data_IF_685685652698
#
_entry.id   IF_685685652698
#
_cell.length_a   1.000
_cell.length_b   1.000
_cell.length_c   1.000
_cell.angle_alpha   90.00
_cell.angle_beta   90.00
_cell.angle_gamma   90.00
#
_symmetry.space_group_name_H-M   'P 1'
#
loop_
_entity.id
_entity.type
_entity.pdbx_description
1 polymer ?
#
# COMPACT_ATOMS: atom_id res chain seq x y z
N UNK A 1 2.00 8.01 25.53
CA UNK A 1 1.70 9.08 25.17
C UNK A 1 2.19 8.94 23.94
N UNK A 2 1.61 9.78 22.54
CA UNK A 2 2.10 9.78 21.79
C UNK A 2 3.22 10.66 21.46
N UNK A 3 4.59 10.28 20.65
CA UNK A 3 5.47 11.48 20.55
C UNK A 3 4.59 13.09 19.91
N UNK A 4 5.67 13.81 20.35
CA UNK A 4 5.38 15.32 20.51
C UNK A 4 5.63 15.78 19.18
N UNK A 5 4.51 16.49 18.13
CA UNK A 5 4.13 16.88 17.09
C UNK A 5 5.52 17.13 16.83
N UNK A 6 6.20 18.57 16.89
CA UNK A 6 7.81 18.67 17.00
C UNK A 6 8.57 17.81 16.62
N UNK A 7 8.65 16.83 17.32
CA UNK A 7 9.69 15.79 17.56
C UNK A 7 9.19 14.67 16.43
N UNK A 8 8.15 14.63 16.14
CA UNK A 8 7.33 13.89 14.87
C UNK A 8 8.32 14.87 13.48
N UNK A 9 7.68 15.98 13.23
CA UNK A 9 8.20 17.04 11.97
C UNK A 9 9.66 17.03 12.05
N UNK A 10 10.59 16.80 12.95
CA UNK A 10 12.67 16.64 12.81
C UNK A 10 12.55 15.07 12.23
N UNK A 11 11.29 13.99 12.52
CA UNK A 11 11.82 12.66 12.34
C UNK A 11 11.11 12.51 11.11
N UNK A 12 10.21 12.82 10.24
CA UNK A 12 9.77 12.88 8.90
C UNK A 12 10.79 14.04 8.21
N UNK A 13 11.27 15.41 8.20
CA UNK A 13 12.19 15.91 7.89
C UNK A 13 13.46 15.03 7.68
N UNK A 14 14.29 14.39 8.33
CA UNK A 14 14.94 13.58 8.59
C UNK A 14 15.15 12.43 7.40
N UNK A 15 13.52 11.74 7.85
CA UNK A 15 13.54 10.71 6.99
C UNK A 15 13.21 11.11 5.40
N UNK A 16 12.95 12.20 5.11
CA UNK A 16 12.87 12.35 3.84
C UNK A 16 13.88 12.98 2.97
N UNK A 17 14.84 13.07 3.68
CA UNK A 17 16.14 13.73 3.31
C UNK A 17 16.59 12.52 3.13
N UNK A 18 16.86 11.72 3.88
CA UNK A 18 17.16 10.65 3.46
C UNK A 18 16.86 9.34 2.65
N UNK A 19 15.01 9.56 2.15
CA UNK A 19 14.65 9.54 0.94
C UNK A 19 15.02 9.58 -0.31
N UNK A 20 15.32 10.72 -0.11
CA UNK A 20 15.43 11.58 -1.33
C UNK A 20 17.00 11.19 -1.56
N UNK A 21 17.73 10.94 -0.59
CA UNK A 21 19.13 11.10 -1.12
C UNK A 21 19.45 9.68 -1.54
N UNK A 22 18.54 8.43 -1.36
CA UNK A 22 18.70 6.88 -1.57
C UNK A 22 18.40 6.87 -3.27
N UNK A 23 17.24 7.61 -3.49
CA UNK A 23 16.42 7.31 -4.99
C UNK A 23 16.08 6.15 -4.75
N UNK A 24 15.55 5.61 -3.67
CA UNK A 24 14.40 4.21 -3.86
C UNK A 24 12.83 4.81 -4.22
N UNK A 25 11.94 3.76 -4.96
CA UNK A 25 10.97 4.67 -5.66
C UNK A 25 9.90 4.14 -4.35
N UNK A 26 10.23 3.67 -3.06
CA UNK A 26 9.34 3.54 -2.26
C UNK A 26 9.96 3.63 -0.75
N UNK A 27 9.22 3.92 0.30
CA UNK A 27 9.88 3.88 1.79
C UNK A 27 8.88 4.05 2.77
N UNK A 28 8.90 2.63 3.86
CA UNK A 28 8.10 2.95 4.65
C UNK A 28 9.10 3.47 6.03
N UNK A 29 8.67 4.91 6.18
CA UNK A 29 8.53 5.44 7.07
C UNK A 29 8.57 5.67 8.68
N UNK A 30 7.72 4.87 9.15
CA UNK A 30 7.38 4.23 10.44
C UNK A 30 5.90 3.51 10.46
N UNK A 31 5.73 2.37 11.06
CA UNK A 31 4.38 1.33 11.55
C UNK A 31 3.75 1.86 12.75
N UNK A 32 2.48 2.02 12.81
CA UNK A 32 1.85 2.29 14.38
C UNK A 32 1.08 0.62 14.38
N UNK A 33 0.92 0.75 15.78
CA UNK A 33 1.01 2.00 16.78
C UNK A 33 2.24 1.61 17.30
N UNK A 34 3.13 2.80 17.66
CA UNK A 34 4.60 3.04 17.72
C UNK A 34 4.85 1.80 19.46
N UNK A 35 6.13 1.51 19.49
CA UNK A 35 6.34 0.38 20.63
C UNK A 35 6.69 1.28 21.61
N UNK A 36 6.03 1.25 22.31
CA UNK A 36 6.60 1.97 23.66
C UNK A 36 7.91 2.15 24.50
N UNK A 37 8.86 1.27 23.83
CA UNK A 37 10.30 1.09 23.90
C UNK A 37 11.10 1.37 22.83
N UNK A 38 10.86 1.95 21.42
CA UNK A 38 11.12 2.61 20.81
C UNK A 38 11.70 4.27 21.22
N UNK A 39 13.13 4.10 21.07
CA UNK A 39 13.44 5.45 21.20
C UNK A 39 12.86 7.06 19.96
N UNK A 40 12.82 6.33 19.37
CA UNK A 40 11.77 7.20 18.22
C UNK A 40 11.04 6.01 17.06
N UNK A 41 9.72 6.93 15.96
CA UNK A 41 9.00 6.01 15.38
C UNK A 41 9.91 5.70 14.38
N UNK A 42 9.64 4.60 13.97
CA UNK A 42 10.53 3.38 13.18
C UNK A 42 9.60 2.52 12.02
N UNK A 43 9.79 1.66 11.41
CA UNK A 43 8.93 0.81 10.30
C UNK A 43 9.00 -0.21 10.62
N UNK A 44 8.15 -1.16 10.93
CA UNK A 44 8.11 -2.01 11.43
C UNK A 44 7.36 -3.40 10.38
N UNK A 45 8.91 -4.61 9.75
CA UNK A 45 8.38 -5.65 9.33
C UNK A 45 6.70 -6.62 9.86
N UNK A 46 5.89 -6.88 8.63
CA UNK A 46 4.67 -7.81 9.45
C UNK A 46 5.45 -8.93 10.09
N UNK A 47 4.89 -9.37 11.69
CA UNK A 47 5.49 -10.67 11.97
C UNK A 47 4.08 -11.52 11.81
N UNK A 48 3.57 -11.56 10.91
CA UNK A 48 2.56 -12.25 10.34
C UNK A 48 2.40 -12.05 8.69
N UNK A 49 1.85 -12.91 8.47
CA UNK A 49 1.31 -13.09 6.61
C UNK A 49 0.57 -11.82 6.72
N UNK A 50 0.87 -11.00 5.69
CA UNK A 50 -0.19 -9.89 5.18
C UNK A 50 -1.11 -10.70 4.23
N UNK A 51 -2.58 -10.76 4.00
CA UNK A 51 -2.71 -11.32 3.06
C UNK A 51 -3.30 -9.90 1.89
N UNK A 52 -4.02 -8.82 2.69
CA UNK A 52 -4.15 -7.84 1.84
C UNK A 52 -3.66 -6.71 2.69
N UNK A 53 -3.32 -5.94 1.43
CA UNK A 53 -2.57 -4.79 1.86
C UNK A 53 -3.60 -3.77 1.54
N UNK A 54 -3.98 -2.94 2.04
CA UNK A 54 -5.08 -1.54 1.99
C UNK A 54 -4.01 -0.52 1.69
N UNK A 55 -4.29 0.14 0.55
CA UNK A 55 -3.22 1.59 0.18
C UNK A 55 -4.46 2.51 -0.20
N UNK A 56 -4.35 3.20 1.39
CA UNK A 56 -4.67 4.57 0.91
C UNK A 56 -3.64 5.68 0.11
N UNK A 57 -3.36 6.13 -0.98
CA UNK A 57 -2.93 7.24 -1.52
C UNK A 57 -3.24 8.71 -1.43
N UNK A 58 -3.04 9.34 -0.56
CA UNK A 58 -3.67 11.16 -1.01
C UNK A 58 -2.41 12.05 -0.66
N UNK A 59 -2.73 13.07 -1.20
CA UNK A 59 -1.88 14.29 -0.84
C UNK A 59 -2.17 14.55 0.97
N UNK A 60 -2.99 14.05 1.42
CA UNK A 60 -3.27 14.01 2.91
C UNK A 60 -3.12 15.12 3.26
N UNK A 61 -3.99 16.87 2.95
CA UNK A 61 -3.13 18.30 2.63
C UNK A 61 -4.77 19.28 3.26
N UNK A 62 -4.82 18.71 4.34
CA UNK A 62 -4.80 17.97 5.23
C UNK A 62 -5.57 16.56 5.37
N UNK A 63 -5.53 15.54 5.85
CA UNK A 63 -5.83 14.32 6.21
C UNK A 63 -7.88 14.53 6.47
N UNK A 64 -8.47 13.89 6.45
CA UNK A 64 -9.65 14.06 6.39
C UNK A 64 -10.55 12.66 7.24
N UNK A 65 -11.88 13.40 7.53
CA UNK A 65 -12.74 12.25 8.30
C UNK A 65 -13.17 11.30 7.23
N UNK A 66 -12.96 11.54 5.28
CA UNK A 66 -13.62 10.24 4.58
C UNK A 66 -12.07 10.01 4.38
N UNK A 67 -10.85 9.95 4.81
CA UNK A 67 -9.85 9.25 4.98
C UNK A 67 -9.40 7.81 5.82
N UNK A 68 -10.49 8.40 6.98
CA UNK A 68 -10.49 7.53 8.00
C UNK A 68 -12.00 6.80 7.59
N UNK A 69 -12.53 7.24 7.23
CA UNK A 69 -14.08 6.29 6.58
C UNK A 69 -13.83 5.19 5.51
N UNK A 70 -12.81 5.62 4.50
CA UNK A 70 -12.77 4.96 3.27
C UNK A 70 -11.50 3.50 3.86
N UNK A 71 -10.74 3.85 4.79
CA UNK A 71 -9.44 3.34 5.45
C UNK A 71 -10.49 1.94 6.04
N UNK A 72 -10.89 2.43 7.50
CA UNK A 72 -11.99 1.62 8.32
C UNK A 72 -13.26 0.49 7.14
N UNK A 73 -13.38 1.26 6.53
CA UNK A 73 -14.46 0.37 5.36
C UNK A 73 -13.40 -0.83 4.81
N UNK A 74 -12.63 -0.34 4.25
CA UNK A 74 -11.79 -1.00 3.45
C UNK A 74 -10.99 -2.49 4.32
N UNK A 75 -11.02 -2.08 6.01
CA UNK A 75 -10.49 -3.05 6.60
C UNK A 75 -11.38 -4.12 7.15
N UNK A 76 -12.72 -3.42 7.28
CA UNK A 76 -13.71 -4.27 7.96
C UNK A 76 -13.94 -5.49 6.98
N UNK A 77 -13.76 -4.65 5.85
CA UNK A 77 -14.11 -5.79 4.75
C UNK A 77 -12.82 -7.00 3.78
N UNK A 78 -11.39 -6.60 4.80
CA UNK A 78 -10.03 -7.15 4.35
C UNK A 78 -10.39 -8.55 5.29
N UNK A 79 -11.17 -8.60 6.21
CA UNK A 79 -10.69 -9.54 7.33
C UNK A 79 -9.37 -9.87 7.85
N UNK A 80 -9.14 -10.79 8.38
CA UNK A 80 -8.11 -11.33 9.55
C UNK A 80 -6.85 -11.01 8.25
N UNK A 81 -5.88 -10.60 8.94
CA UNK A 81 -4.21 -10.80 8.35
C UNK A 81 -4.43 -9.05 6.91
N UNK A 82 -5.48 -8.11 7.27
CA UNK A 82 -5.21 -7.19 6.27
C UNK A 82 -4.34 -6.32 7.50
N UNK A 83 -3.70 -5.39 6.24
CA UNK A 83 -3.05 -4.25 6.99
C UNK A 83 -3.11 -2.84 6.06
N UNK A 84 -3.14 -1.60 6.52
CA UNK A 84 -2.87 -0.31 5.93
C UNK A 84 -1.68 0.37 5.83
N UNK A 85 -2.05 1.20 4.58
CA UNK A 85 -0.73 1.62 4.47
C UNK A 85 -1.35 3.32 3.45
N UNK A 86 -0.87 4.67 4.37
CA UNK A 86 -0.91 5.53 4.32
C UNK A 86 0.23 6.65 2.75
N UNK A 87 -0.02 6.26 1.91
CA UNK A 87 0.95 6.28 1.09
C UNK A 87 0.98 8.14 0.49
N UNK A 88 2.06 8.86 0.65
CA UNK A 88 2.37 10.21 0.58
C UNK A 88 3.25 10.17 -0.81
N UNK A 89 2.81 10.75 -1.94
CA UNK A 89 3.49 10.68 -3.26
C UNK A 89 3.99 11.86 -3.68
N UNK A 90 5.64 11.96 -3.71
CA UNK A 90 6.31 12.99 -2.61
C UNK A 90 7.14 13.95 -4.56
N UNK A 91 6.63 13.62 -5.53
CA UNK A 91 6.92 13.72 -6.74
C UNK A 91 5.88 13.99 -7.57
N UNK A 92 5.12 14.58 -7.27
CA UNK A 92 3.39 14.28 -7.71
C UNK A 92 3.28 15.38 -8.50
N UNK A 93 3.14 15.80 -9.91
CA UNK A 93 3.12 16.45 -11.24
C UNK A 93 2.30 17.75 -10.81
N UNK A 94 1.62 17.75 -10.18
CA UNK A 94 0.14 18.60 -10.14
C UNK A 94 0.40 19.83 -8.39
N UNK A 95 1.19 19.11 -7.40
CA UNK A 95 0.92 19.75 -6.25
C UNK A 95 2.21 20.11 -5.58
N UNK A 96 2.33 20.88 -5.69
CA UNK A 96 3.46 21.68 -4.93
C UNK A 96 2.79 21.58 -3.19
N UNK A 97 4.65 21.67 -2.52
CA UNK A 97 4.31 21.47 -0.90
C UNK A 97 3.27 22.37 -0.01
N UNK A 98 2.39 23.18 -1.17
CA UNK A 98 1.68 24.19 -0.16
C UNK A 98 0.10 23.67 -0.23
N UNK A 99 -0.42 24.06 1.02
CA UNK A 99 -0.21 24.93 2.31
C UNK A 99 0.75 24.39 3.07
N UNK A 100 0.24 22.95 2.92
CA UNK A 100 1.75 22.32 4.49
C UNK A 100 2.60 21.53 4.16
N UNK A 101 3.91 21.67 4.33
CA UNK A 101 4.87 20.94 3.97
C UNK A 101 4.89 19.44 4.03
N UNK A 102 5.87 18.73 3.70
CA UNK A 102 5.76 16.87 3.24
C UNK A 102 5.85 16.62 4.85
N UNK A 103 6.78 17.38 5.92
CA UNK A 103 6.60 16.48 7.05
C UNK A 103 5.39 16.80 7.89
N UNK A 104 5.02 18.29 7.86
CA UNK A 104 3.48 18.14 9.06
C UNK A 104 2.56 17.32 7.87
N UNK A 105 2.60 16.88 6.95
CA UNK A 105 1.09 16.40 5.74
C UNK A 105 1.86 14.55 6.95
N UNK A 106 3.03 14.58 6.70
CA UNK A 106 3.42 12.79 7.37
C UNK A 106 2.94 12.84 9.11
N UNK A 107 3.19 14.41 9.48
CA UNK A 107 2.44 14.48 10.84
C UNK A 107 0.69 14.27 10.93
N UNK A 108 0.45 14.56 10.26
CA UNK A 108 -1.08 14.90 9.77
C UNK A 108 -1.38 13.23 9.52
N UNK A 109 -0.60 12.60 8.71
CA UNK A 109 -0.78 10.94 8.19
C UNK A 109 -0.83 10.03 9.52
N UNK A 110 0.12 10.28 10.50
CA UNK A 110 0.52 9.47 11.43
C UNK A 110 -0.80 9.94 12.58
N UNK A 111 -1.35 11.02 12.97
CA UNK A 111 -2.51 11.50 13.57
C UNK A 111 -3.62 10.58 12.95
N UNK A 112 -3.95 10.82 11.40
CA UNK A 112 -5.03 9.69 10.88
C UNK A 112 -4.43 7.96 10.84
N UNK A 113 -3.63 7.80 11.59
CA UNK A 113 -3.52 5.84 11.88
C UNK A 113 -3.94 5.90 13.59
N UNK A 114 -3.49 7.05 14.30
CA UNK A 114 -4.26 6.80 15.41
C UNK A 114 -5.57 7.12 15.30
N UNK A 115 -6.02 7.47 15.22
CA UNK A 115 -7.68 7.98 15.00
C UNK A 115 -8.32 6.47 14.56
N UNK A 116 -7.67 5.90 13.24
CA UNK A 116 -7.92 4.73 12.95
C UNK A 116 -7.53 3.65 13.77
N UNK A 117 -6.70 3.51 14.26
CA UNK A 117 -6.34 2.50 15.69
C UNK A 117 -7.16 2.67 16.90
N UNK A 118 -7.53 4.05 17.42
CA UNK A 118 -8.62 3.99 18.30
C UNK A 118 -10.37 3.75 17.76
N UNK A 119 -9.74 3.94 16.59
CA UNK A 119 -11.61 3.37 15.83
C UNK A 119 -12.19 2.14 15.92
N UNK A 120 -10.56 1.06 16.39
CA UNK A 120 -11.49 -0.79 16.56
C UNK A 120 -10.69 -1.19 15.46
N UNK A 121 -9.74 -0.35 13.91
CA UNK A 121 -9.24 -1.02 13.28
C UNK A 121 -8.03 -1.98 14.11
N UNK A 122 -8.29 -2.94 14.32
CA UNK A 122 -7.30 -3.74 14.64
C UNK A 122 -5.77 -4.60 13.58
N UNK A 123 -5.24 -3.29 13.23
CA UNK A 123 -4.67 -3.43 12.02
C UNK A 123 -3.44 -3.13 12.31
N UNK A 124 -1.92 -3.07 12.04
CA UNK A 124 -1.29 -2.15 11.77
C UNK A 124 -1.12 -1.83 10.38
N UNK A 125 -0.78 -0.15 10.92
CA UNK A 125 -0.69 1.17 10.01
C UNK A 125 0.77 1.41 9.44
N UNK A 126 1.03 1.26 8.11
CA UNK A 126 2.39 2.14 7.86
C UNK A 126 2.01 3.48 7.00
N UNK A 127 2.96 4.27 7.35
CA UNK A 127 2.98 5.55 7.10
C UNK A 127 4.49 5.87 5.93
N UNK A 128 3.98 5.63 4.74
CA UNK A 128 5.05 5.28 3.81
C UNK A 128 5.23 6.49 2.65
N UNK A 129 6.16 7.13 1.91
CA UNK A 129 6.33 7.78 0.87
C UNK A 129 6.77 7.43 -0.54
N UNK A 130 6.63 7.92 -1.53
CA UNK A 130 6.81 7.51 -3.04
C UNK A 130 6.97 8.23 -3.84
N UNK A 131 8.17 7.81 -4.85
CA UNK A 131 8.05 9.01 -5.74
C UNK A 131 7.70 8.40 -7.26
N UNK A 132 6.98 7.52 -7.47
CA UNK A 132 5.95 7.09 -8.17
C UNK A 132 4.92 7.55 -8.73
N UNK A 133 4.20 8.13 -9.61
CA UNK A 133 3.02 9.00 -9.99
C UNK A 133 1.88 8.18 -10.24
N UNK A 134 2.10 7.51 -10.91
CA UNK A 134 1.29 6.13 -11.50
C UNK A 134 0.80 5.06 -10.67
N UNK A 135 -0.84 4.52 -10.54
CA UNK A 135 -1.14 3.72 -9.44
C UNK A 135 -0.13 2.18 -9.88
N UNK A 136 0.17 1.78 -11.06
CA UNK A 136 0.60 0.44 -11.82
C UNK A 136 2.09 0.45 -11.22
N UNK A 137 2.81 2.05 -10.96
CA UNK A 137 4.19 1.73 -10.68
C UNK A 137 4.34 1.78 -9.05
N UNK A 138 3.20 2.79 -8.54
CA UNK A 138 3.31 2.45 -6.88
C UNK A 138 3.21 1.07 -6.58
N UNK A 139 2.42 0.18 -6.82
CA UNK A 139 1.81 -1.01 -6.84
C UNK A 139 3.24 -2.04 -6.90
N UNK A 140 3.83 -2.06 -8.03
CA UNK A 140 5.14 -2.75 -8.46
C UNK A 140 6.58 -2.43 -7.41
N UNK A 141 6.20 -0.83 -7.01
CA UNK A 141 7.50 -0.38 -6.03
C UNK A 141 7.13 -1.29 -4.36
N UNK A 142 5.30 -1.17 -4.46
CA UNK A 142 5.55 -2.38 -3.07
C UNK A 142 5.94 -3.48 -3.15
N UNK A 143 5.95 -4.05 -4.10
CA UNK A 143 6.65 -5.61 -4.52
C UNK A 143 7.89 -5.31 -3.89
N UNK A 144 8.55 -4.55 -4.95
CA UNK A 144 9.58 -4.61 -5.37
C UNK A 144 10.73 -4.04 -4.00
N UNK A 145 9.86 -3.48 -2.91
CA UNK A 145 10.17 -3.24 -1.47
C UNK A 145 10.72 -4.08 -1.03
N UNK A 146 10.30 -5.25 -1.28
CA UNK A 146 10.09 -6.90 -0.46
C UNK A 146 9.83 -6.48 0.86
N UNK A 147 9.58 -5.62 1.74
CA UNK A 147 8.90 -5.22 3.00
C UNK A 147 7.65 -6.13 3.56
N UNK A 148 6.92 -6.85 2.82
CA UNK A 148 5.68 -7.16 3.11
C UNK A 148 5.99 -8.55 2.66
N UNK A 149 6.95 -9.40 1.91
CA UNK A 149 7.42 -10.60 1.98
C UNK A 149 7.83 -11.32 3.11
N UNK A 150 7.18 -12.62 3.29
CA UNK A 150 7.41 -13.39 4.05
C UNK A 150 8.94 -13.64 3.87
N UNK A 151 9.66 -13.50 5.21
CA UNK A 151 11.05 -14.01 5.08
C UNK A 151 11.01 -15.87 5.59
N UNK A 152 11.36 -16.62 4.55
CA UNK A 152 12.08 -17.79 4.68
C UNK A 152 12.45 -17.93 6.23
N UNK A 153 11.87 -18.49 7.48
CA UNK A 153 12.84 -18.81 8.36
C UNK A 153 14.23 -19.11 8.12
N UNK A 154 15.59 -18.35 8.25
CA UNK A 154 16.49 -19.36 8.54
C UNK A 154 16.72 -20.43 9.42
N UNK A 155 16.89 -21.87 9.28
CA UNK A 155 16.88 -22.59 10.01
C UNK A 155 17.99 -22.28 10.80
N UNK A 156 18.23 -21.84 11.63
CA UNK A 156 19.22 -21.79 12.76
C UNK A 156 20.40 -21.53 12.69
N UNK A 157 21.06 -20.41 12.55
CA UNK A 157 22.36 -20.05 12.96
C UNK A 157 22.49 -20.87 14.54
N UNK A 158 23.65 -21.86 14.55
CA UNK A 158 23.86 -22.62 15.74
C UNK A 158 24.93 -21.74 16.07
N UNK A 159 24.53 -21.24 17.46
CA UNK A 159 26.10 -20.26 17.88
C UNK A 159 27.00 -21.28 17.77
N UNK A 160 28.25 -21.26 17.26
CA UNK A 160 29.88 -21.33 17.19
C UNK A 160 30.35 -21.32 18.40
N UNK A 161 30.22 -21.51 19.61
CA UNK A 161 31.22 -21.56 20.79
C UNK A 161 31.75 -22.78 20.97
N UNK A 162 33.46 -22.50 20.52
CA UNK A 162 34.22 -23.56 21.06
C UNK A 162 35.48 -23.66 20.25
N UNK A 163 36.61 -22.99 20.11
CA UNK A 163 37.98 -23.73 19.85
C UNK A 163 37.92 -24.91 20.03
N UNK A 164 38.97 -25.73 19.20
CA UNK A 164 39.86 -26.50 19.04
C UNK A 164 40.49 -27.44 20.50
N UNK A 165 40.51 -29.05 20.12
CA UNK A 165 41.77 -29.43 20.35
C UNK A 165 42.06 -31.05 19.43
N UNK A 166 42.78 -31.31 19.57
CA UNK A 166 43.43 -32.95 18.77
C UNK A 166 43.76 -34.33 19.21
N UNK A 167 43.77 -34.71 18.66
CA UNK A 167 44.43 -36.35 18.82
C UNK A 167 43.79 -37.52 18.23
N UNK A 168 44.39 -38.68 17.61
CA UNK A 168 43.98 -39.88 17.94
C UNK A 168 44.12 -40.89 16.42
N UNK A 169 44.79 -41.12 15.56
CA UNK A 169 45.60 -42.60 15.31
C UNK A 169 44.05 -43.45 15.05
N UNK A 170 45.09 -44.03 13.85
CA UNK A 170 44.00 -45.02 12.86
C UNK A 170 44.11 -46.70 13.35
N UNK A 171 42.47 -47.53 13.25
CA UNK A 171 42.88 -48.71 12.54
C UNK A 171 41.53 -49.41 11.68
N UNK A 172 42.30 -49.90 10.54
CA UNK A 172 41.64 -50.93 9.62
C UNK A 172 40.84 -51.57 10.35
N UNK A 173 39.71 -52.63 9.46
CA UNK A 173 39.52 -53.64 9.01
C UNK A 173 38.25 -54.18 9.38
N UNK A 174 37.50 -54.66 8.46
CA UNK A 174 36.23 -55.55 8.44
C UNK A 174 35.19 -55.86 7.14
N UNK A 175 35.75 -56.62 6.47
CA UNK A 175 35.03 -57.17 4.95
C UNK A 175 33.30 -57.12 5.70
N UNK A 176 33.08 -57.32 4.21
CA UNK A 176 31.36 -57.83 2.95
C UNK A 176 31.10 -58.77 4.26
N UNK A 177 29.54 -58.26 3.91
CA UNK A 177 28.68 -59.45 3.07
C UNK A 177 27.48 -58.52 3.00
N UNK A 178 26.54 -57.83 2.14
CA UNK A 178 25.70 -58.97 0.51
C UNK A 178 24.16 -59.77 1.54
N UNK A 179 23.65 -59.82 1.40
CA UNK A 179 22.54 -60.27 0.66
C UNK A 179 21.12 -59.63 0.77
N UNK A 180 20.47 -60.20 -0.43
CA UNK A 180 18.56 -59.62 -0.48
C UNK A 180 18.26 -58.90 -1.32
N UNK A 181 17.77 -59.62 -2.22
CA UNK A 181 17.13 -58.58 -3.31
C UNK A 181 15.66 -58.14 -3.23
N UNK A 182 14.92 -57.37 -3.61
CA UNK A 182 13.51 -56.86 -4.02
C UNK A 182 12.42 -57.81 -3.58
N UNK A 183 11.62 -56.89 -3.39
CA UNK A 183 9.92 -56.86 -3.90
C UNK A 183 9.48 -55.59 -3.79
N UNK A 184 8.73 -55.54 -5.16
CA UNK A 184 8.31 -54.31 -5.59
C UNK A 184 6.34 -54.89 -5.54
N UNK A 185 5.64 -54.17 -5.07
CA UNK A 185 4.20 -54.37 -5.62
C UNK A 185 3.41 -53.90 -4.00
N UNK A 186 2.88 -52.87 -4.26
CA UNK A 186 1.26 -52.56 -3.61
C UNK A 186 1.21 -51.59 -2.68
N UNK A 187 0.68 -50.65 -3.58
CA UNK A 187 -0.96 -49.24 -2.95
C UNK A 187 -0.06 -48.55 -2.02
N UNK A 188 0.19 -47.34 -2.66
CA UNK A 188 0.05 -46.22 -2.01
C UNK A 188 -1.16 -45.61 -1.98
N UNK A 189 -1.64 -45.75 -0.49
CA UNK A 189 -2.92 -44.65 -0.35
C UNK A 189 -2.88 -43.22 -0.45
N UNK A 190 -3.16 -42.84 -1.24
CA UNK A 190 -3.65 -41.07 -2.13
C UNK A 190 -4.63 -40.60 -0.56
N UNK A 191 -3.52 -40.51 0.29
CA UNK A 191 -4.25 -39.43 1.25
C UNK A 191 -3.22 -38.39 2.06
N UNK A 192 -2.96 -37.19 1.35
CA UNK A 192 -2.02 -36.10 1.93
C UNK A 192 -1.14 -35.26 1.22
N UNK A 193 -2.09 -34.73 -0.30
CA UNK A 193 -1.07 -34.10 -0.55
C UNK A 193 -1.45 -32.60 -1.09
N UNK A 194 -2.31 -31.71 -0.17
CA UNK A 194 -2.38 -30.70 -0.26
C UNK A 194 -1.70 -29.21 0.75
N UNK A 195 -0.21 -29.90 1.39
CA UNK A 195 0.23 -29.21 2.49
C UNK A 195 1.39 -28.38 1.46
N UNK A 196 1.67 -28.75 0.22
CA UNK A 196 2.86 -28.05 -0.79
C UNK A 196 2.89 -27.49 -1.63
N UNK A 197 2.61 -26.38 -1.10
CA UNK A 197 2.65 -24.39 -2.11
C UNK A 197 1.94 -23.68 -1.19
N UNK A 198 2.23 -23.54 0.16
CA UNK A 198 2.57 -22.05 0.58
C UNK A 198 3.20 -21.48 0.29
N UNK A 199 3.43 -20.88 -1.31
CA UNK A 199 4.92 -20.08 -1.38
C UNK A 199 4.28 -18.60 -1.13
N UNK A 200 5.58 -17.98 -1.50
CA UNK A 200 5.86 -16.76 -0.91
C UNK A 200 5.02 -15.73 -1.83
N UNK A 201 3.75 -15.39 -1.34
CA UNK A 201 2.48 -14.63 -2.09
C UNK A 201 2.57 -13.28 -1.63
N UNK A 202 2.87 -12.51 -2.49
CA UNK A 202 2.37 -11.15 -1.90
C UNK A 202 1.47 -10.76 -1.53
N UNK A 203 1.15 -9.51 -0.78
CA UNK A 203 -0.18 -9.45 -0.20
C UNK A 203 -1.11 -8.76 -1.60
N UNK A 204 -2.66 -9.45 -1.53
CA UNK A 204 -3.23 -8.33 -2.13
C UNK A 204 -3.30 -7.28 -2.16
N UNK A 205 -2.75 -5.78 -3.37
CA UNK A 205 -2.88 -4.62 -3.16
C UNK A 205 -4.54 -4.10 -3.21
N UNK A 206 -4.74 -3.14 -2.55
CA UNK A 206 -6.19 -2.72 -2.60
C UNK A 206 -6.11 -1.25 -2.61
N UNK A 207 -6.36 -1.00 -3.44
CA UNK A 207 -6.09 1.00 -3.33
C UNK A 207 -7.54 1.27 -3.51
N UNK A 208 -7.33 2.73 -2.44
CA UNK A 208 -8.49 2.88 -2.10
C UNK A 208 -8.55 4.45 -3.07
N UNK A 209 -9.11 4.58 -3.88
CA UNK A 209 -9.97 5.82 -4.93
C UNK A 209 -10.95 6.21 -4.91
N UNK A 210 -10.95 7.38 -5.51
CA UNK A 210 -12.27 8.34 -5.42
C UNK A 210 -12.31 8.25 -6.86
N UNK A 211 -13.60 8.41 -7.69
CA UNK A 211 -14.49 8.22 -9.03
C UNK A 211 -13.49 8.88 -9.97
N UNK A 212 -13.22 10.12 -9.69
CA UNK A 212 -12.51 11.03 -10.47
C UNK A 212 -11.56 9.99 -10.95
N UNK A 213 -10.68 9.84 -9.61
CA UNK A 213 -9.14 9.24 -10.02
C UNK A 213 -9.47 7.64 -10.58
N UNK A 214 -10.78 6.93 -10.44
CA UNK A 214 -10.82 5.66 -11.32
C UNK A 214 -11.13 6.46 -13.30
N UNK A 215 -11.68 6.97 -12.99
CA UNK A 215 -11.70 7.52 -14.50
C UNK A 215 -9.90 7.97 -15.27
N UNK A 216 -9.46 8.62 -14.46
CA UNK A 216 -7.92 8.90 -14.96
C UNK A 216 -7.09 7.64 -15.25
N UNK A 217 -7.19 6.60 -14.14
CA UNK A 217 -6.75 5.24 -14.53
C UNK A 217 -6.98 4.48 -15.91
N UNK A 218 -8.59 4.44 -16.02
CA UNK A 218 -8.97 3.98 -17.73
C UNK A 218 -8.74 5.23 -18.69
N UNK A 219 -8.22 6.18 -18.64
CA UNK A 219 -8.15 6.85 -19.42
C UNK A 219 -6.50 7.18 -20.20
N UNK A 220 -6.97 6.44 -21.62
CA UNK A 220 -6.05 6.23 -22.63
C UNK A 220 -4.70 6.83 -22.34
N UNK A 221 -5.07 8.25 -22.69
CA UNK A 221 -4.18 9.75 -22.54
C UNK A 221 -3.14 9.72 -21.70
N UNK A 222 -3.10 9.29 -20.29
CA UNK A 222 -2.17 8.96 -19.83
C UNK A 222 -0.90 7.80 -19.53
N UNK A 223 -0.92 7.24 -21.01
CA UNK A 223 -0.17 5.92 -21.18
C UNK A 223 0.24 6.28 -22.79
N UNK A 224 -0.36 7.02 -23.56
CA UNK A 224 0.56 7.70 -24.83
C UNK A 224 1.23 8.70 -24.80
N UNK A 225 2.25 8.60 -23.64
CA UNK A 225 3.23 9.44 -23.30
C UNK A 225 4.40 8.78 -24.03
N UNK A 226 4.99 8.94 -25.47
CA UNK A 226 5.84 8.49 -26.26
C UNK A 226 7.24 8.28 -25.47
N UNK A 227 7.71 7.15 -25.21
CA UNK A 227 8.79 6.36 -25.06
C UNK A 227 10.03 6.99 -25.55
N UNK A 228 11.19 8.03 -24.38
CA UNK A 228 12.39 8.76 -25.29
C UNK A 228 13.40 7.47 -25.09
N UNK A 229 13.07 6.68 -26.50
CA UNK A 229 14.00 6.19 -27.33
C UNK A 229 14.22 4.32 -26.58
N UNK A 230 14.80 3.53 -27.91
CA UNK A 230 14.89 2.30 -27.71
C UNK A 230 13.93 0.87 -27.28
N UNK A 231 13.48 0.01 -27.80
CA UNK A 231 14.31 -0.83 -28.96
C UNK A 231 13.49 -1.70 -29.52
N UNK A 232 13.76 -2.04 -30.72
CA UNK A 232 13.19 -3.34 -31.61
C UNK A 232 12.91 -4.23 -31.27
N UNK A 233 12.13 -5.18 -32.05
CA UNK A 233 11.93 -6.81 -32.21
C UNK A 233 11.29 -7.32 -31.03
N UNK A 234 10.38 -8.37 -31.33
CA UNK A 234 10.20 -9.34 -31.79
C UNK A 234 8.99 -10.05 -31.58
N UNK A 235 8.38 -10.61 -33.02
CA UNK A 235 6.69 -11.32 -32.90
C UNK A 235 6.14 -12.12 -32.43
N UNK A 236 5.57 -12.47 -31.68
CA UNK A 236 4.23 -13.65 -31.37
C UNK A 236 3.76 -13.25 -30.55
N UNK A 237 3.09 -12.02 -29.94
CA UNK A 237 2.29 -11.96 -29.08
C UNK A 237 0.79 -10.91 -29.63
N UNK A 238 -0.47 -11.14 -29.50
CA UNK A 238 -0.58 -9.50 -29.79
C UNK A 238 0.01 -8.52 -29.01
N UNK A 239 -0.04 -7.49 -30.36
CA UNK A 239 0.95 -6.07 -29.76
C UNK A 239 -0.14 -5.74 -28.65
N UNK A 240 0.50 -5.95 -27.38
CA UNK A 240 -0.40 -4.87 -26.02
C UNK A 240 -0.20 -3.71 -26.38
N UNK A 241 -1.14 -2.83 -26.06
CA UNK A 241 -1.09 -1.45 -26.06
C UNK A 241 -0.67 -1.01 -24.90
N UNK A 242 -0.53 0.44 -24.89
CA UNK A 242 0.42 1.33 -23.64
C UNK A 242 -0.12 1.13 -22.36
N UNK A 243 -1.64 1.33 -22.57
CA UNK A 243 -2.46 0.92 -21.53
C UNK A 243 -2.13 -0.66 -20.66
N UNK A 244 -2.75 -1.42 -21.75
CA UNK A 244 -2.30 -2.94 -21.15
C UNK A 244 -1.27 -3.41 -20.19
N UNK A 245 0.18 -2.48 -21.33
CA UNK A 245 1.61 -2.87 -20.97
C UNK A 245 1.64 -2.24 -19.04
N UNK A 246 1.07 -0.89 -19.08
CA UNK A 246 1.11 -0.66 -17.84
C UNK A 246 -0.02 -1.16 -16.91
N UNK A 247 -1.09 -1.64 -17.56
CA UNK A 247 -2.13 -1.66 -16.17
C UNK A 247 -2.73 -3.43 -15.80
N UNK A 248 -1.70 -4.59 -17.20
CA UNK A 248 -2.01 -5.66 -16.51
C UNK A 248 -1.09 -5.92 -15.16
N UNK A 249 -0.02 -5.54 -15.03
CA UNK A 249 0.88 -6.15 -13.95
C UNK A 249 0.51 -4.88 -12.96
N UNK A 250 -0.73 -4.05 -12.93
CA UNK A 250 -1.18 -3.95 -11.60
C UNK A 250 -2.55 -4.62 -11.28
N UNK A 251 -2.93 -5.26 -12.34
CA UNK A 251 -4.48 -5.84 -12.11
C UNK A 251 -4.38 -7.31 -12.06
N UNK A 252 -3.34 -7.78 -11.96
CA UNK A 252 -2.81 -9.23 -11.42
C UNK A 252 -2.50 -9.29 -10.11
N UNK A 253 -2.21 -8.24 -9.75
CA UNK A 253 -1.86 -7.83 -8.16
C UNK A 253 -3.00 -7.12 -7.04
N UNK A 254 -3.76 -6.52 -8.01
CA UNK A 254 -4.42 -4.83 -7.35
C UNK A 254 -5.67 -5.21 -7.63
N UNK A 255 -6.50 -4.98 -6.82
CA UNK A 255 -8.00 -4.35 -7.23
C UNK A 255 -8.17 -2.66 -6.28
N UNK A 256 -9.06 -2.20 -7.33
CA UNK A 256 -9.72 -0.70 -6.83
C UNK A 256 -11.03 -1.14 -6.10
N UNK A 257 -10.89 0.07 -4.88
CA UNK A 257 -12.01 0.02 -3.92
C UNK A 257 -12.41 1.86 -4.38
N UNK A 258 -13.50 1.85 -4.84
CA UNK A 258 -13.72 2.86 -5.58
C UNK A 258 -14.62 3.57 -4.56
N UNK A 259 -14.68 4.36 -4.43
CA UNK A 259 -16.22 5.76 -3.30
C UNK A 259 -16.66 6.66 -4.27
N UNK A 260 -17.84 6.00 -4.80
CA UNK A 260 -18.74 6.94 -5.29
C UNK A 260 -19.01 8.42 -4.96
N UNK A 261 -18.86 9.62 -5.38
CA UNK A 261 -18.58 11.00 -5.01
C UNK A 261 -19.23 11.86 -5.73
N UNK A 262 -21.15 11.74 -5.74
CA UNK A 262 -22.01 12.64 -6.69
C UNK A 262 -21.49 13.79 -6.67
N UNK A 263 -21.12 14.68 -7.63
CA UNK A 263 -20.87 15.94 -7.10
C UNK A 263 -21.04 16.70 -8.95
N UNK A 264 -21.28 17.65 -8.83
CA UNK A 264 -21.56 18.71 -10.25
C UNK A 264 -20.49 18.92 -11.12
N UNK A 265 -18.80 17.97 -10.82
CA UNK A 265 -17.91 17.69 -11.73
C UNK A 265 -17.88 16.53 -12.30
N UNK A 266 -18.30 15.28 -11.64
CA UNK A 266 -18.28 13.45 -11.77
C UNK A 266 -19.13 13.25 -11.97
N UNK A 267 -20.30 13.91 -12.31
CA UNK A 267 -21.87 13.52 -12.71
C UNK A 267 -22.64 12.82 -11.23
N UNK A 268 -23.73 12.51 -11.45
CA UNK A 268 -24.86 11.98 -10.82
C UNK A 268 -24.35 10.64 -10.23
N UNK A 269 -24.55 9.75 -9.12
CA UNK A 269 -24.11 8.38 -8.74
C UNK A 269 -24.65 7.37 -9.96
N UNK A 270 -25.82 7.53 -10.91
CA UNK A 270 -25.98 6.97 -11.56
C UNK A 270 -25.74 6.95 -12.73
N UNK A 271 -24.51 8.15 -13.27
CA UNK A 271 -24.18 8.10 -14.27
C UNK A 271 -22.77 7.39 -13.78
N UNK A 272 -22.46 7.79 -12.33
CA UNK A 272 -20.94 6.63 -12.13
C UNK A 272 -21.06 5.62 -12.03
N UNK A 273 -22.24 5.00 -11.93
CA UNK A 273 -22.52 3.53 -11.69
C UNK A 273 -22.73 2.42 -12.98
N UNK A 274 -23.44 3.45 -14.38
CA UNK A 274 -23.17 3.82 -15.71
C UNK A 274 -21.71 3.10 -15.68
N UNK A 275 -20.88 4.21 -15.67
CA UNK A 275 -19.63 4.21 -16.05
C UNK A 275 -18.74 2.91 -15.84
N UNK A 276 -19.00 2.33 -14.52
CA UNK A 276 -18.31 1.38 -14.41
C UNK A 276 -18.64 -0.08 -14.81
N UNK A 277 -20.38 -0.04 -15.02
CA UNK A 277 -20.68 -0.83 -16.09
C UNK A 277 -20.11 -1.24 -17.44
N UNK A 278 -19.77 0.16 -17.73
CA UNK A 278 -19.01 0.47 -19.13
C UNK A 278 -17.54 -0.60 -19.08
N UNK A 279 -17.06 -0.52 -18.32
CA UNK A 279 -15.84 -1.04 -18.26
C UNK A 279 -15.55 -2.55 -18.72
N UNK A 280 -16.37 -3.19 -18.62
CA UNK A 280 -16.44 -4.09 -19.45
C UNK A 280 -15.78 -4.06 -21.07
N UNK A 281 -16.30 -2.68 -21.63
CA UNK A 281 -15.68 -2.38 -23.12
C UNK A 281 -14.68 -1.78 -22.70
N UNK A 282 -13.72 -1.84 -22.00
CA UNK A 282 -12.33 -1.19 -22.00
C UNK A 282 -11.43 -1.42 -22.92
N UNK A 283 -11.48 -2.83 -23.88
CA UNK A 283 -10.79 -3.02 -24.90
C UNK A 283 -11.24 -2.39 -26.61
N UNK A 284 -12.33 -1.41 -25.99
CA UNK A 284 -12.46 -0.31 -27.43
C UNK A 284 -11.58 1.03 -27.24
N UNK A 285 -11.05 1.32 -26.51
CA UNK A 285 -10.09 2.07 -25.77
C UNK A 285 -8.67 1.49 -25.64
N UNK A 286 -8.43 0.44 -26.04
CA UNK A 286 -6.88 -0.30 -25.90
C UNK A 286 -6.75 -0.97 -24.04
N UNK A 287 -8.11 -1.02 -23.99
CA UNK A 287 -7.59 -1.47 -21.91
C UNK A 287 -8.09 -3.16 -22.44
N UNK A 288 -8.50 -3.71 -21.04
CA UNK A 288 -9.56 -4.81 -20.96
C UNK A 288 -10.30 -5.06 -20.28
N UNK A 289 -11.62 -5.73 -20.45
CA UNK A 289 -12.88 -5.81 -19.80
C UNK A 289 -12.67 -6.34 -18.69
N UNK A 290 -11.39 -7.35 -18.96
CA UNK A 290 -11.18 -8.22 -17.81
C UNK A 290 -11.31 -7.50 -16.13
N UNK A 291 -10.32 -6.36 -16.54
CA UNK A 291 -9.99 -5.69 -15.59
C UNK A 291 -10.95 -5.01 -14.58
N UNK A 292 -12.70 -4.74 -14.68
CA UNK A 292 -13.78 -4.60 -14.26
C UNK A 292 -13.93 -5.61 -13.09
N UNK A 293 -13.45 -6.93 -13.40
CA UNK A 293 -13.47 -7.80 -12.36
C UNK A 293 -12.68 -7.15 -11.07
N UNK A 294 -11.83 -6.44 -11.00
CA UNK A 294 -11.16 -5.85 -10.11
C UNK A 294 -11.42 -4.68 -9.58
N UNK A 295 -12.61 -4.05 -10.14
CA UNK A 295 -12.92 -2.70 -9.09
C UNK A 295 -14.25 -3.12 -8.91
N UNK A 296 -14.00 -2.60 -7.44
CA UNK A 296 -15.56 -2.74 -6.45
C UNK A 296 -15.92 -1.38 -6.14
N UNK A 297 -16.80 -0.87 -6.83
CA UNK A 297 -17.45 0.34 -6.20
C UNK A 297 -18.73 -0.19 -4.77
N UNK A 298 -17.96 1.16 -4.18
CA UNK A 298 -18.71 1.64 -3.03
C UNK A 298 -19.58 2.93 -2.95
N UNK A 299 -20.75 3.40 -2.05
CA UNK A 299 -21.02 4.14 -1.89
C UNK A 299 -20.52 4.84 -0.80
N UNK A 300 -20.44 6.20 -1.18
CA UNK A 300 -20.30 7.47 0.20
C UNK A 300 -20.74 6.93 1.57
N UNK A 301 -20.20 7.09 2.48
CA UNK A 301 -20.88 7.09 3.24
C UNK A 301 -21.37 7.54 4.01
N UNK A 302 -22.54 7.46 5.04
CA UNK A 302 -23.27 8.59 5.71
C UNK A 302 -22.89 9.45 6.52
N UNK A 303 -22.95 10.66 5.96
CA UNK A 303 -22.17 11.74 6.51
C UNK A 303 -20.80 12.33 6.21
N UNK A 304 -20.72 11.31 4.85
CA UNK A 304 -19.43 11.51 4.49
C UNK A 304 -19.50 12.78 3.42
N UNK A 305 -20.54 13.47 2.42
CA UNK A 305 -20.85 14.09 1.66
C UNK A 305 -20.40 15.32 2.30
N UNK A 306 -19.48 15.94 0.73
CA UNK A 306 -18.23 17.23 1.12
C UNK A 306 -17.39 16.71 2.09
N UNK A 307 -16.93 15.85 2.89
CA UNK A 307 -15.71 16.11 3.50
C UNK A 307 -14.66 15.56 2.65
N UNK A 308 -13.60 16.66 1.93
CA UNK A 308 -12.82 16.79 1.68
C UNK A 308 -11.44 17.70 2.21
N UNK A 309 -10.28 17.57 1.36
CA UNK A 309 -9.19 18.37 1.79
C UNK A 309 -8.84 20.05 1.36
N UNK A 310 -9.82 19.75 0.52
CA UNK A 310 -9.85 20.79 -0.29
C UNK A 310 -11.39 22.01 0.60
N UNK A 311 -12.33 21.54 0.62
CA UNK A 311 -13.37 22.30 1.88
C UNK A 311 -12.46 22.05 3.29
N UNK A 312 -11.79 21.23 3.74
CA UNK A 312 -10.69 21.59 4.76
C UNK A 312 -10.32 23.05 5.18
N UNK A 313 -8.99 23.10 4.09
CA UNK A 313 -8.79 24.30 3.37
C UNK A 313 -9.04 25.60 3.71
N UNK A 314 -10.76 25.25 2.83
CA UNK A 314 -11.45 26.69 2.77
C UNK A 314 -12.18 27.31 3.88
N UNK A 315 -12.72 26.24 5.01
CA UNK A 315 -13.51 26.26 5.87
C UNK A 315 -12.39 27.14 7.11
N UNK A 316 -11.37 26.65 6.79
CA UNK A 316 -9.67 27.16 7.75
C UNK A 316 -9.93 28.96 7.72
N UNK A 317 -9.76 28.95 6.31
CA UNK A 317 -9.95 30.59 5.23
C UNK A 317 -11.32 31.38 6.42
N UNK A 318 -12.24 30.80 5.66
CA UNK A 318 -13.59 31.56 5.90
C UNK A 318 -14.15 31.80 7.41
N UNK A 319 -13.87 31.28 8.42
CA UNK A 319 -14.64 30.88 9.50
C UNK A 319 -13.58 30.70 10.99
N UNK A 320 -12.23 30.91 10.66
CA UNK A 320 -11.02 31.04 11.58
C UNK A 320 -11.39 29.24 12.43
N UNK A 321 -11.72 27.83 11.52
CA UNK A 321 -11.53 27.02 11.38
C UNK A 321 -13.09 26.25 12.76
N UNK A 322 -14.02 27.03 12.79
CA UNK A 322 -15.40 26.31 13.25
C UNK A 322 -15.77 25.33 12.83
N UNK A 323 -16.31 25.14 11.80
CA UNK A 323 -16.46 24.44 10.81
C UNK A 323 -15.75 22.98 10.87
N UNK A 324 -14.21 23.29 11.17
CA UNK A 324 -13.09 22.07 11.16
C UNK A 324 -13.70 20.57 11.70
N UNK A 325 -14.38 20.16 12.64
CA UNK A 325 -14.89 19.37 13.56
C UNK A 325 -15.23 18.00 12.36
N UNK A 326 -16.69 18.60 11.69
CA UNK A 326 -17.15 17.89 10.78
C UNK A 326 -16.09 17.36 9.43
N UNK A 327 -14.66 17.69 9.21
CA UNK A 327 -13.82 17.83 8.10
C UNK A 327 -13.25 17.05 8.62
N UNK A 328 -12.25 17.39 9.44
CA UNK A 328 -11.27 16.36 9.92
C UNK A 328 -11.73 16.09 11.55
N UNK A 329 -10.71 14.93 11.96
CA UNK A 329 -10.85 14.08 13.21
C UNK A 329 -9.86 15.35 14.32
N UNK A 330 -10.00 15.34 15.05
CA UNK A 330 -9.58 16.30 16.47
C UNK A 330 -8.02 15.92 16.61
N UNK A 331 -7.32 15.22 16.55
CA UNK A 331 -5.76 14.89 16.20
C UNK A 331 -5.29 15.64 15.45
N UNK A 332 -5.88 15.66 13.77
CA UNK A 332 -5.34 16.49 12.84
C UNK A 332 -5.97 17.60 12.98
N UNK A 333 -6.96 18.46 13.25
CA UNK A 333 -7.43 19.52 13.90
C UNK A 333 -5.97 19.91 14.80
N UNK A 334 -5.67 19.33 15.55
CA UNK A 334 -4.93 19.76 16.37
C UNK A 334 -3.30 20.31 15.71
N UNK A 335 -3.24 19.19 14.89
CA UNK A 335 -2.13 19.60 14.03
C UNK A 335 -2.37 21.05 13.14
N UNK A 336 -3.63 21.63 12.19
CA UNK A 336 -3.88 22.65 11.65
C UNK A 336 -3.72 23.97 12.56
N UNK A 337 -4.14 23.89 13.89
CA UNK A 337 -3.95 24.63 14.89
C UNK A 337 -2.88 25.10 15.58
N UNK A 338 -2.58 24.08 15.76
CA UNK A 338 -0.93 23.96 15.73
C UNK A 338 0.59 24.95 15.57
N UNK A 339 0.51 24.31 13.72
CA UNK A 339 1.13 24.65 12.44
C UNK A 339 0.54 25.92 12.13
N UNK A 340 -0.41 26.92 12.69
CA UNK A 340 -1.03 27.47 11.72
C UNK A 340 -1.62 27.46 10.40
N UNK A 341 -2.00 26.15 9.47
CA UNK A 341 -2.18 26.36 8.34
C UNK A 341 -3.66 26.43 7.94
N UNK A 342 -3.19 26.99 6.50
CA UNK A 342 -4.28 26.99 5.59
C UNK A 342 -4.87 28.42 5.86
N UNK A 343 -4.54 28.95 6.62
CA UNK A 343 -5.21 30.64 7.31
C UNK A 343 -5.07 31.39 5.81
N UNK A 344 -4.23 31.31 4.48
CA UNK A 344 -3.78 31.88 3.96
C UNK A 344 -4.61 31.37 2.11
#
# INVERSE_FOLDING_TARGET
>A
MGPNPRQLVDFFSRSLSAFQASREPLRILCTLPHRSDDASPGPRRPSQRVRRLVVLDSSFNPATRAHAHMARAAVREGGPGARVMLLLAVNNADKAPRPASFPVRLGMMEALARVLLRGGVGVEIDVAVTTMAYFHDKACAVVESGFYRRRQQDTGEKQDTGENQDTGEEQDTGEKQDTGEKQDTGEEQDTGEDEKNEGETEPEQVFLVGFDTLVRIFNPQYYNQEPSSRSLSTAAATPRTAMQAALDPLFERARLRVTTRPDDEWGSREEQLNYVRGLEQLDEVGGRGEWATRVHVVQEGEGMAGVSSSRAREEVKRKGGRGLDWLVHGDVRAWIEGEGLYRE
#
